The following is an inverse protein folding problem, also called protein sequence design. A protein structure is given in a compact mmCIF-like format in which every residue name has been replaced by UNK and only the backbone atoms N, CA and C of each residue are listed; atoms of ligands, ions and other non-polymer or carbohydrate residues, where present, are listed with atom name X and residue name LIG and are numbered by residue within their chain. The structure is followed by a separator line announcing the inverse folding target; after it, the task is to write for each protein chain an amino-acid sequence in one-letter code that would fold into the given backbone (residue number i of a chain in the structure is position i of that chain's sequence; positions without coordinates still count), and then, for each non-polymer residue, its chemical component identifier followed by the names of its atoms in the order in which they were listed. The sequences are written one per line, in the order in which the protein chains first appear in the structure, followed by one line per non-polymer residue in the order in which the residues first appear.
data_IF_590016663746
#
_entry.id   IF_590016663746
#
_cell.length_a   1.000
_cell.length_b   1.000
_cell.length_c   1.000
_cell.angle_alpha   90.00
_cell.angle_beta   90.00
_cell.angle_gamma   90.00
#
_symmetry.space_group_name_H-M   'P 1'
#
loop_
_entity.id
_entity.type
_entity.pdbx_description
1 polymer ?
#
# COMPACT_ATOMS: atom_id res chain seq x y z
N UNK A 1 -12.65 -14.91 8.07
CA UNK A 1 -11.14 -15.11 7.38
C UNK A 1 -11.55 -14.88 6.27
N UNK A 2 -11.17 -13.98 5.58
CA UNK A 2 -11.57 -13.36 3.67
C UNK A 2 -10.70 -14.62 2.78
N UNK A 3 -11.45 -15.23 2.32
CA UNK A 3 -10.67 -16.31 1.30
C UNK A 3 -9.65 -15.65 0.09
N UNK A 4 -8.61 -16.39 -0.14
CA UNK A 4 -7.66 -15.85 -1.29
C UNK A 4 -8.29 -15.22 -2.46
N UNK A 5 -9.57 -15.98 -2.77
CA UNK A 5 -10.03 -15.83 -4.31
C UNK A 5 -10.78 -14.32 -4.24
N UNK A 6 -11.25 -13.79 -3.10
CA UNK A 6 -11.64 -12.43 -2.76
C UNK A 6 -10.36 -11.11 -2.26
N UNK A 7 -9.35 -11.48 -2.31
CA UNK A 7 -8.71 -10.99 -2.36
C UNK A 7 -7.32 -10.81 -3.95
N UNK A 8 -7.54 -11.71 -4.37
CA UNK A 8 -6.72 -11.84 -5.84
C UNK A 8 -8.32 -11.05 -7.11
N UNK A 9 -9.20 -10.68 -6.38
CA UNK A 9 -10.24 -10.09 -7.58
C UNK A 9 -10.47 -9.00 -6.93
N UNK A 10 -9.70 -8.41 -5.87
CA UNK A 10 -10.20 -7.07 -5.21
C UNK A 10 -8.78 -6.13 -6.04
N UNK A 11 -9.49 -5.15 -6.90
CA UNK A 11 -9.19 -3.89 -7.59
C UNK A 11 -7.95 -2.90 -7.32
N UNK A 12 -6.31 -3.25 -7.44
CA UNK A 12 -5.71 -2.27 -6.86
C UNK A 12 -6.03 -0.76 -6.08
N UNK A 13 -5.69 -0.50 -5.33
CA UNK A 13 -6.06 0.67 -4.64
C UNK A 13 -5.44 2.00 -5.50
N UNK A 14 -6.04 2.81 -6.14
CA UNK A 14 -5.72 4.07 -6.48
C UNK A 14 -4.96 4.72 -5.99
N UNK A 15 -4.77 5.67 -4.52
CA UNK A 15 -4.26 5.87 -3.46
C UNK A 15 -2.91 5.19 -3.46
N UNK A 16 -2.96 3.86 -2.67
CA UNK A 16 -2.03 2.82 -2.92
C UNK A 16 -0.60 2.81 -3.96
N UNK A 17 -1.56 2.97 -4.94
CA UNK A 17 -0.71 2.81 -6.51
C UNK A 17 0.12 4.40 -6.74
N UNK A 18 -0.54 5.47 -6.68
CA UNK A 18 -0.07 6.44 -6.92
C UNK A 18 0.90 6.99 -5.98
N UNK A 19 1.04 6.69 -4.95
CA UNK A 19 1.79 6.62 -3.51
C UNK A 19 2.97 5.66 -3.85
N UNK A 20 2.82 4.13 -4.68
CA UNK A 20 3.97 3.86 -5.11
C UNK A 20 4.51 4.17 -6.38
N UNK A 21 3.80 4.64 -6.88
CA UNK A 21 4.53 5.66 -8.10
C UNK A 21 5.51 6.75 -7.92
N UNK A 22 4.97 7.50 -6.97
CA UNK A 22 5.82 8.31 -6.18
C UNK A 22 7.21 8.03 -5.87
N UNK A 23 6.79 6.83 -4.66
CA UNK A 23 7.97 6.55 -3.92
C UNK A 23 9.33 5.85 -5.21
N UNK A 24 9.02 5.50 -6.05
CA UNK A 24 9.29 4.39 -7.04
C UNK A 24 10.10 6.09 -8.17
N UNK A 25 9.57 7.24 -8.25
CA UNK A 25 10.26 8.01 -8.75
C UNK A 25 11.34 9.19 -8.28
N UNK A 26 11.00 9.13 -6.96
CA UNK A 26 11.99 9.48 -6.06
C UNK A 26 13.05 8.41 -5.93
N UNK A 27 12.87 7.53 -5.75
CA UNK A 27 14.17 6.06 -5.86
C UNK A 27 14.96 5.84 -6.75
N UNK A 28 14.29 6.61 -8.05
CA UNK A 28 14.82 6.84 -9.54
C UNK A 28 15.32 4.93 -9.90
N UNK A 29 14.81 3.65 -9.24
CA UNK A 29 15.55 2.96 -9.58
C UNK A 29 17.12 2.56 -8.81
N UNK A 30 17.46 2.92 -8.14
CA UNK A 30 18.70 2.98 -7.14
C UNK A 30 18.25 1.98 -6.03
N UNK A 31 18.74 1.00 -5.79
CA UNK A 31 19.02 0.20 -4.87
C UNK A 31 18.90 0.60 -3.50
N UNK A 32 19.33 1.91 -2.72
CA UNK A 32 19.69 2.14 -1.77
C UNK A 32 19.20 3.69 -1.77
N UNK A 33 18.77 3.57 -0.90
CA UNK A 33 18.16 5.05 -0.59
C UNK A 33 18.84 5.90 1.09
N UNK A 34 19.51 5.60 1.36
CA UNK A 34 20.33 5.69 2.79
C UNK A 34 21.89 6.65 2.15
N UNK A 35 21.41 7.95 2.57
CA UNK A 35 22.37 9.15 2.11
C UNK A 35 21.43 10.24 1.08
N UNK A 36 20.10 9.66 0.81
CA UNK A 36 19.58 10.33 -0.32
C UNK A 36 19.22 11.31 -0.06
N UNK A 37 19.33 12.50 -0.56
CA UNK A 37 18.04 14.22 -0.57
C UNK A 37 16.95 13.72 -0.04
N UNK A 38 16.21 12.39 -0.77
CA UNK A 38 14.81 12.18 -0.34
C UNK A 38 14.53 11.02 0.84
N UNK A 39 15.90 10.54 1.28
CA UNK A 39 15.25 9.49 2.10
C UNK A 39 14.16 9.66 2.49
N UNK A 40 14.09 11.32 3.48
CA UNK A 40 13.10 10.90 4.52
C UNK A 40 12.09 10.76 3.92
N UNK A 41 11.32 11.71 2.89
CA UNK A 41 10.22 11.69 2.25
C UNK A 41 9.93 9.98 1.58
N UNK A 42 11.09 9.46 1.05
CA UNK A 42 10.90 8.26 0.66
C UNK A 42 10.44 6.87 1.80
N UNK A 43 10.84 7.28 3.54
CA UNK A 43 10.81 6.33 4.55
C UNK A 43 8.97 6.62 4.65
N UNK A 44 8.71 8.56 4.72
CA UNK A 44 7.32 8.43 5.12
C UNK A 44 6.55 7.97 4.29
N UNK A 45 6.57 8.03 3.00
CA UNK A 45 5.88 7.18 1.99
C UNK A 45 6.20 5.83 1.92
N UNK A 46 6.53 5.64 2.31
CA UNK A 46 6.61 3.65 2.69
C UNK A 46 5.76 3.60 3.88
N UNK A 47 5.95 4.39 5.02
CA UNK A 47 5.14 4.32 6.10
C UNK A 47 3.53 4.16 5.67
N UNK A 48 3.31 5.18 5.09
CA UNK A 48 1.93 6.14 4.19
C UNK A 48 1.32 5.01 3.70
N UNK A 49 2.19 4.14 3.21
CA UNK A 49 1.69 2.94 2.31
C UNK A 49 1.31 1.59 3.29
N UNK A 50 2.24 1.26 3.61
CA UNK A 50 1.78 0.32 4.99
C UNK A 50 0.65 0.66 5.68
N UNK A 51 0.38 1.64 6.33
CA UNK A 51 -0.79 2.48 7.23
C UNK A 51 -1.90 2.00 6.48
N UNK A 52 -1.92 2.81 5.33
CA UNK A 52 -3.30 2.38 3.97
C UNK A 52 -3.55 1.01 3.85
N UNK A 53 -2.25 0.06 3.39
CA UNK A 53 -2.70 -1.30 3.11
C UNK A 53 -3.01 -1.76 4.11
N UNK A 54 -3.30 -1.66 5.45
CA UNK A 54 -3.32 -2.62 6.53
C UNK A 54 -5.00 -1.58 7.28
N UNK A 55 -5.15 -0.32 6.66
CA UNK A 55 -6.59 0.03 7.44
C UNK A 55 -7.48 -0.45 6.29
N UNK A 56 -6.93 -0.77 4.67
CA UNK A 56 -8.44 -1.26 4.12
C UNK A 56 -8.26 -2.86 4.03
N UNK A 57 -7.20 -3.46 4.40
CA UNK A 57 -7.06 -4.72 4.83
C UNK A 57 -8.43 -4.85 5.88
N UNK A 58 -8.26 -4.21 6.65
CA UNK A 58 -9.05 -4.48 7.95
C UNK A 58 -11.09 -4.30 6.89
N UNK A 59 -10.86 -2.78 6.20
CA UNK A 59 -11.91 -2.44 5.91
C UNK A 59 -12.71 -3.87 5.32
N UNK A 60 -11.94 -4.27 3.96
CA UNK A 60 -12.35 -5.62 3.28
C UNK A 60 -12.92 -6.54 4.07
N UNK A 61 -11.73 -6.95 5.14
CA UNK A 61 -11.99 -7.95 5.68
C UNK A 61 -13.80 -7.83 7.15
N UNK A 62 -13.81 -6.23 6.96
CA UNK A 62 -15.04 -5.84 7.82
C UNK A 62 -16.33 -5.90 6.78
N UNK A 63 -15.76 -5.30 5.72
CA UNK A 63 -17.03 -5.69 4.25
C UNK A 63 -17.50 -6.66 4.19
N UNK A 64 -16.64 -7.91 3.81
CA UNK A 64 -16.60 -9.28 3.86
C UNK A 64 -17.49 -10.13 4.61
N UNK A 65 -17.05 -9.53 5.89
CA UNK A 65 -18.07 -10.28 6.98
C UNK A 65 -19.32 -9.80 7.73
N UNK A 66 -19.89 -8.24 6.98
CA UNK A 66 -21.35 -7.73 7.21
C UNK A 66 -21.84 -8.54 6.02
N UNK A 67 -21.42 -8.68 4.66
CA UNK A 67 -21.82 -8.95 4.17
C UNK A 67 -22.60 -10.99 3.44
N UNK A 68 -21.82 -11.72 4.21
CA UNK A 68 -21.66 -12.66 4.31
C UNK A 68 -22.42 -13.65 5.74
N UNK A 69 -22.00 -12.72 6.76
CA UNK A 69 -22.06 -13.49 8.32
C UNK A 69 -23.07 -12.41 8.96
#
# INVERSE_FOLDING_TARGET
MVPDSVWANLAPYPEIVKLREQRAQLKRSKYRIEGHEDEEEIRQLTNIIRTKRAYREKQVAKEYREDYF
#
